data_IF_573749573031
#
_entry.id   IF_573749573031
#
_cell.length_a   1.000
_cell.length_b   1.000
_cell.length_c   1.000
_cell.angle_alpha   90.00
_cell.angle_beta   90.00
_cell.angle_gamma   90.00
#
_symmetry.space_group_name_H-M   'P 1'
#
loop_
_entity.id
_entity.type
_entity.pdbx_description
1 polymer ?
#
# COMPACT_ATOMS: atom_id res chain seq x y z
N UNK A 1 -50.68 -3.71 -5.70
CA UNK A 1 -49.25 -3.49 -5.05
C UNK A 1 -48.29 -4.37 -6.38
N UNK A 2 -47.79 -3.30 -7.13
CA UNK A 2 -47.04 -4.09 -8.42
C UNK A 2 -45.89 -4.82 -7.68
N UNK A 3 -46.05 -6.14 -7.21
CA UNK A 3 -44.78 -6.72 -7.21
C UNK A 3 -43.53 -6.65 -8.07
N UNK A 4 -42.97 -6.12 -8.35
CA UNK A 4 -41.77 -6.26 -9.28
C UNK A 4 -40.44 -8.05 -8.89
N UNK A 5 -40.84 -8.72 -10.21
CA UNK A 5 -40.22 -10.11 -9.49
C UNK A 5 -38.54 -9.28 -9.87
N UNK A 6 -37.74 -9.38 -8.76
CA UNK A 6 -36.12 -9.23 -8.46
C UNK A 6 -35.95 -10.60 -9.85
N UNK A 7 -35.40 -10.15 -10.72
CA UNK A 7 -34.32 -10.66 -11.89
C UNK A 7 -33.38 -10.44 -10.70
N UNK A 8 -32.17 -11.67 -10.78
CA UNK A 8 -31.03 -11.87 -9.97
C UNK A 8 -29.77 -11.34 -10.41
N UNK A 9 -30.18 -9.53 -11.31
CA UNK A 9 -29.18 -9.13 -11.99
C UNK A 9 -28.66 -7.78 -11.27
N UNK A 10 -28.53 -8.13 -9.72
CA UNK A 10 -28.50 -6.60 -8.85
C UNK A 10 -26.80 -6.89 -8.34
N UNK A 11 -26.10 -8.29 -8.97
CA UNK A 11 -24.49 -8.13 -8.37
C UNK A 11 -23.81 -7.15 -9.40
N UNK A 12 -22.91 -6.44 -7.77
CA UNK A 12 -21.71 -5.67 -8.24
C UNK A 12 -20.79 -6.53 -9.76
N UNK A 13 -20.49 -5.47 -11.03
CA UNK A 13 -20.06 -5.79 -11.97
C UNK A 13 -18.39 -5.50 -11.55
N UNK A 14 -17.74 -6.56 -11.15
CA UNK A 14 -16.09 -6.72 -10.67
C UNK A 14 -15.40 -7.08 -12.15
N UNK A 15 -14.33 -6.00 -12.13
CA UNK A 15 -12.88 -7.00 -13.39
C UNK A 15 -11.77 -6.64 -12.95
N UNK A 16 -11.26 -7.35 -13.09
CA UNK A 16 -9.93 -7.72 -12.77
C UNK A 16 -8.90 -7.51 -14.35
N UNK A 17 -8.12 -6.50 -14.21
CA UNK A 17 -7.21 -6.02 -15.33
C UNK A 17 -6.01 -6.76 -14.66
N UNK A 18 -4.97 -7.65 -15.29
CA UNK A 18 -3.78 -7.90 -15.22
C UNK A 18 -2.78 -7.28 -16.43
N UNK A 19 -2.04 -5.80 -15.55
CA UNK A 19 -0.89 -4.71 -16.71
C UNK A 19 0.49 -5.53 -17.05
N UNK A 20 0.64 -6.09 -18.31
CA UNK A 20 2.05 -6.39 -18.38
C UNK A 20 2.22 -7.98 -17.98
N UNK A 21 3.40 -8.23 -17.42
CA UNK A 21 4.21 -9.88 -17.82
C UNK A 21 3.31 -10.04 -16.10
N UNK A 22 3.82 -9.07 -15.16
CA UNK A 22 3.80 -9.97 -13.57
C UNK A 22 2.31 -9.36 -13.39
N UNK A 23 1.34 -8.12 -13.92
CA UNK A 23 0.27 -8.50 -13.98
C UNK A 23 -0.86 -9.66 -14.29
N UNK A 24 -0.48 -10.31 -15.39
CA UNK A 24 -0.62 -11.30 -16.06
C UNK A 24 -1.02 -12.52 -15.80
N UNK A 25 0.55 -12.44 -14.93
CA UNK A 25 1.09 -13.79 -14.04
C UNK A 25 -0.11 -14.03 -12.56
N UNK A 26 -0.16 -13.06 -12.58
CA UNK A 26 -1.10 -12.80 -10.74
C UNK A 26 -2.31 -13.22 -11.37
N UNK A 27 -3.13 -12.36 -12.67
CA UNK A 27 -4.34 -12.71 -13.24
C UNK A 27 -4.43 -14.57 -12.99
N UNK A 28 -3.31 -15.21 -14.30
CA UNK A 28 -3.38 -16.36 -13.84
C UNK A 28 -3.39 -17.23 -13.24
N UNK A 29 -2.29 -16.99 -12.21
CA UNK A 29 -2.99 -17.61 -10.74
C UNK A 29 -3.88 -17.48 -10.21
N UNK A 30 -4.99 -16.16 -10.32
CA UNK A 30 -6.42 -16.23 -9.69
C UNK A 30 -7.19 -17.13 -10.31
N UNK A 31 -7.12 -17.34 -11.43
CA UNK A 31 -8.17 -17.96 -12.53
C UNK A 31 -7.75 -19.71 -11.67
N UNK A 32 -6.53 -20.32 -11.76
CA UNK A 32 -6.04 -21.32 -11.56
C UNK A 32 -6.56 -21.58 -9.88
N UNK A 33 -6.40 -20.66 -8.84
CA UNK A 33 -7.38 -21.00 -7.58
C UNK A 33 -8.58 -20.65 -7.84
N UNK A 34 -9.27 -21.09 -9.05
CA UNK A 34 -10.83 -20.96 -8.47
C UNK A 34 -11.12 -19.87 -8.62
N UNK A 35 -10.94 -18.78 -8.16
CA UNK A 35 -11.37 -17.30 -7.65
C UNK A 35 -12.63 -17.07 -8.70
N UNK A 36 -14.05 -17.22 -8.57
CA UNK A 36 -15.07 -16.81 -9.07
C UNK A 36 -16.19 -15.40 -8.83
N UNK A 37 -16.68 -14.93 -9.86
CA UNK A 37 -17.17 -13.83 -9.46
C UNK A 37 -17.05 -12.79 -10.14
N UNK A 38 -16.01 -12.81 -10.56
CA UNK A 38 -15.24 -11.76 -11.62
C UNK A 38 -14.98 -11.97 -12.84
N UNK A 39 -14.59 -10.77 -13.74
CA UNK A 39 -14.30 -11.00 -14.65
C UNK A 39 -12.66 -10.84 -15.40
N UNK A 40 -11.94 -11.75 -16.04
CA UNK A 40 -10.38 -11.58 -15.74
C UNK A 40 -10.37 -10.90 -17.10
N UNK A 41 -8.70 -10.27 -17.22
CA UNK A 41 -8.70 -9.37 -18.43
C UNK A 41 -7.27 -9.32 -18.11
N UNK A 42 -6.27 -9.26 -19.14
CA UNK A 42 -4.76 -8.96 -19.46
C UNK A 42 -4.58 -7.75 -20.54
N UNK A 43 -4.09 -6.95 -20.34
CA UNK A 43 -3.28 -6.03 -20.94
C UNK A 43 -1.66 -5.90 -21.11
N UNK A 44 -1.62 -6.33 -22.21
CA UNK A 44 -0.02 -6.60 -22.35
C UNK A 44 1.03 -5.85 -23.96
N UNK A 45 1.73 -5.42 -23.91
CA UNK A 45 2.57 -5.02 -25.42
C UNK A 45 3.17 -6.24 -25.85
N UNK A 46 3.81 -6.79 -25.01
CA UNK A 46 4.41 -8.94 -25.74
C UNK A 46 3.00 -9.33 -26.05
N UNK A 47 2.81 -9.74 -27.22
CA UNK A 47 2.08 -10.53 -27.50
C UNK A 47 1.98 -12.04 -27.05
N UNK A 48 3.41 -12.71 -26.89
CA UNK A 48 3.64 -13.95 -26.80
C UNK A 48 3.15 -14.50 -25.36
N UNK A 49 3.77 -13.10 -24.84
CA UNK A 49 2.91 -12.95 -23.07
C UNK A 49 1.31 -13.01 -22.90
N UNK A 50 0.66 -12.53 -23.99
CA UNK A 50 -0.72 -13.09 -23.85
C UNK A 50 -1.22 -14.12 -24.46
N UNK A 51 -0.65 -14.98 -25.27
CA UNK A 51 -0.86 -16.53 -25.76
C UNK A 51 -1.39 -16.89 -24.98
N UNK A 52 -0.39 -16.95 -23.74
CA UNK A 52 -0.44 -17.81 -22.48
C UNK A 52 -1.28 -17.16 -21.23
N UNK A 53 -2.16 -16.00 -21.67
CA UNK A 53 -3.51 -15.86 -20.40
C UNK A 53 -4.17 -16.45 -20.73
N UNK A 54 -4.34 -16.87 -19.41
CA UNK A 54 -6.21 -17.53 -19.57
C UNK A 54 -7.46 -16.78 -19.12
N UNK A 55 -7.34 -15.24 -19.16
CA UNK A 55 -8.09 -14.66 -19.01
C UNK A 55 -9.29 -14.69 -19.98
N UNK A 56 -10.17 -13.94 -19.78
CA UNK A 56 -11.55 -14.40 -20.97
C UNK A 56 -11.58 -12.94 -21.86
N UNK A 57 -10.57 -12.08 -21.15
CA UNK A 57 -10.58 -10.81 -22.54
C UNK A 57 -8.85 -10.57 -22.36
N UNK A 58 -8.75 -10.71 -23.49
CA UNK A 58 -7.02 -9.97 -23.57
C UNK A 58 -6.88 -9.20 -24.31
N UNK A 59 -6.02 -8.10 -23.98
CA UNK A 59 -5.65 -6.57 -25.17
C UNK A 59 -4.34 -6.38 -24.99
N UNK A 60 -3.96 -6.80 -26.29
CA UNK A 60 -2.71 -6.43 -26.97
C UNK A 60 -2.64 -4.94 -27.55
N UNK A 61 -2.12 -3.66 -26.39
CA UNK A 61 -1.86 -2.56 -26.42
C UNK A 61 -0.57 -2.51 -27.12
N UNK A 62 -0.32 -1.05 -27.96
CA UNK A 62 0.15 -0.54 -28.33
C UNK A 62 1.03 -1.42 -30.01
N UNK A 63 0.58 -2.12 -30.68
CA UNK A 63 0.91 -2.49 -31.07
C UNK A 63 1.41 -2.28 -32.01
N UNK A 64 1.23 -0.80 -32.90
CA UNK A 64 1.95 0.00 -33.92
C UNK A 64 3.19 0.84 -33.23
N UNK A 65 3.55 0.57 -31.90
CA UNK A 65 4.44 1.17 -31.48
C UNK A 65 5.47 0.00 -31.06
N UNK A 66 5.01 -1.42 -30.49
CA UNK A 66 6.20 -2.23 -30.21
C UNK A 66 6.57 -4.07 -30.84
N UNK A 67 5.44 -3.61 -32.25
CA UNK A 67 5.31 -4.69 -33.57
C UNK A 67 4.83 -6.46 -32.25
N UNK A 68 4.35 -6.07 -31.20
CA UNK A 68 3.93 -6.93 -30.27
C UNK A 68 5.61 -7.47 -29.66
N UNK A 69 6.82 -6.86 -29.56
CA UNK A 69 7.74 -7.29 -28.55
C UNK A 69 7.61 -6.77 -27.31
N UNK A 70 7.13 -6.18 -26.93
CA UNK A 70 7.07 -5.64 -25.48
C UNK A 70 7.53 -3.81 -25.00
N UNK A 71 7.45 -3.16 -23.93
CA UNK A 71 8.12 -1.88 -23.69
C UNK A 71 9.22 -2.15 -23.63
N UNK A 72 10.39 -2.87 -23.41
CA UNK A 72 11.83 -3.12 -23.54
C UNK A 72 12.13 -2.16 -22.06
N UNK A 73 11.19 -2.39 -20.91
CA UNK A 73 11.41 -1.98 -19.55
C UNK A 73 11.09 -0.57 -20.24
N UNK A 74 11.08 0.36 -20.55
CA UNK A 74 10.58 1.94 -20.50
C UNK A 74 8.94 1.75 -20.39
N UNK A 75 8.84 2.59 -19.17
CA UNK A 75 7.47 2.99 -18.75
C UNK A 75 6.74 4.07 -19.78
N UNK A 76 7.69 5.23 -20.75
CA UNK A 76 6.98 5.92 -20.89
C UNK A 76 6.32 5.30 -22.49
N UNK A 77 6.69 3.68 -23.22
CA UNK A 77 6.59 3.49 -24.24
C UNK A 77 5.00 2.84 -23.78
N UNK A 78 5.19 1.95 -22.54
CA UNK A 78 3.71 1.44 -21.83
C UNK A 78 2.88 2.61 -21.78
N UNK A 79 2.83 3.34 -21.11
CA UNK A 79 1.99 4.52 -21.08
C UNK A 79 1.71 5.09 -22.70
N UNK A 80 2.53 5.66 -24.07
CA UNK A 80 2.04 5.52 -24.82
C UNK A 80 1.07 4.21 -25.68
N UNK A 81 1.64 3.24 -25.22
CA UNK A 81 0.79 1.75 -25.82
C UNK A 81 -0.70 1.89 -25.51
N UNK A 82 -0.90 2.33 -24.03
CA UNK A 82 -2.05 2.51 -23.68
C UNK A 82 -2.77 3.28 -24.25
N UNK A 83 -2.01 4.66 -24.23
CA UNK A 83 -2.76 6.02 -24.77
C UNK A 83 -3.34 5.43 -26.22
N UNK A 84 -2.11 4.60 -27.15
CA UNK A 84 -2.76 4.16 -28.24
C UNK A 84 -4.25 3.41 -28.36
N UNK A 85 -4.02 2.58 -27.26
CA UNK A 85 -5.58 1.58 -27.30
C UNK A 85 -6.62 2.22 -26.30
N UNK A 86 -6.39 3.48 -26.09
CA UNK A 86 -7.68 3.80 -25.03
C UNK A 86 -8.67 3.50 -25.56
N UNK A 87 -9.43 3.25 -26.78
CA UNK A 87 -10.79 3.12 -27.05
C UNK A 87 -10.73 1.32 -26.73
N UNK A 88 -10.04 0.11 -27.18
CA UNK A 88 -10.10 -0.48 -27.03
C UNK A 88 -10.39 -1.12 -25.46
N UNK A 89 -9.72 -0.34 -24.66
CA UNK A 89 -9.44 -0.38 -23.14
C UNK A 89 -10.90 -0.11 -22.75
N UNK A 90 -11.15 0.98 -23.06
CA UNK A 90 -12.94 1.59 -22.38
C UNK A 90 -13.61 0.46 -22.55
N UNK A 91 -14.18 0.01 -24.06
CA UNK A 91 -14.74 -0.74 -24.23
C UNK A 91 -14.66 -2.25 -23.57
N UNK A 92 -13.58 -2.44 -23.40
CA UNK A 92 -13.05 -3.67 -22.20
C UNK A 92 -13.97 -3.69 -21.02
N UNK A 93 -13.17 -1.96 -20.42
CA UNK A 93 -13.92 -1.84 -19.28
C UNK A 93 -15.23 -0.97 -18.87
N UNK A 94 -16.23 -1.24 -19.64
CA UNK A 94 -17.39 -0.46 -19.97
C UNK A 94 -18.53 -1.84 -19.09
N UNK A 95 -19.41 -0.77 -18.25
CA UNK A 95 -20.37 -1.53 -17.62
C UNK A 95 -19.79 -1.91 -16.29
N UNK A 96 -18.59 -1.78 -15.96
CA UNK A 96 -18.00 -1.94 -14.57
C UNK A 96 -19.05 -1.30 -13.38
N UNK A 97 -19.09 -1.86 -12.37
CA UNK A 97 -19.03 -0.85 -10.85
C UNK A 97 -17.80 -1.08 -10.36
N UNK A 98 -16.80 -1.90 -10.45
CA UNK A 98 -15.59 -1.86 -9.82
C UNK A 98 -14.44 -2.45 -10.55
N UNK A 99 -12.86 -1.57 -10.65
CA UNK A 99 -12.39 -2.41 -11.65
C UNK A 99 -10.84 -2.29 -10.90
N UNK A 100 -10.65 -3.83 -10.61
CA UNK A 100 -8.92 -4.06 -9.80
C UNK A 100 -7.83 -3.75 -11.11
N UNK A 101 -6.52 -2.86 -10.68
CA UNK A 101 -5.80 -3.16 -11.70
C UNK A 101 -4.71 -4.12 -10.87
N UNK A 102 -4.36 -5.18 -11.46
CA UNK A 102 -2.65 -5.08 -11.00
C UNK A 102 -1.86 -5.58 -11.23
N UNK A 103 -0.76 -5.07 -11.42
CA UNK A 103 0.51 -5.00 -11.84
C UNK A 103 1.65 -4.82 -10.94
N UNK A 104 3.02 -5.48 -11.74
CA UNK A 104 4.18 -5.09 -11.02
C UNK A 104 4.59 -4.26 -11.98
N UNK A 105 5.19 -3.38 -10.83
CA UNK A 105 5.66 -1.85 -10.81
C UNK A 105 7.66 -2.00 -11.30
N UNK A 106 8.14 -1.43 -11.79
CA UNK A 106 9.28 -1.48 -12.17
C UNK A 106 9.82 -1.94 -13.68
N UNK A 107 8.73 -2.33 -14.25
CA UNK A 107 8.92 -2.25 -15.91
C UNK A 107 8.24 -1.61 -16.77
N UNK A 108 8.58 -1.80 -17.97
CA UNK A 108 7.84 -0.80 -18.63
C UNK A 108 6.27 -0.91 -18.97
N UNK A 109 5.67 -1.86 -19.69
CA UNK A 109 4.40 -1.81 -19.51
C UNK A 109 3.26 -1.86 -18.10
N UNK A 110 3.65 -2.47 -17.29
CA UNK A 110 3.15 -2.47 -15.87
C UNK A 110 2.94 -0.91 -15.42
N UNK A 111 4.02 -0.63 -15.44
CA UNK A 111 4.23 0.87 -14.55
C UNK A 111 3.89 2.27 -15.42
N UNK A 112 3.95 2.54 -16.88
CA UNK A 112 3.32 2.51 -17.69
C UNK A 112 1.50 2.69 -18.02
N UNK A 113 1.31 1.25 -18.34
CA UNK A 113 0.11 1.60 -19.11
C UNK A 113 -1.02 1.35 -17.70
N UNK A 114 -0.21 0.67 -16.72
CA UNK A 114 -1.58 1.10 -14.88
C UNK A 114 -2.25 2.03 -14.83
N UNK A 115 -1.95 3.65 -14.70
CA UNK A 115 -1.91 4.93 -14.77
C UNK A 115 -3.13 5.18 -15.56
N UNK A 116 -2.69 5.35 -16.77
CA UNK A 116 -3.91 5.33 -18.01
C UNK A 116 -4.68 3.95 -18.17
N UNK A 117 -4.86 3.29 -17.55
CA UNK A 117 -6.18 2.10 -17.97
C UNK A 117 -7.03 2.38 -16.68
N UNK A 118 -6.15 3.02 -15.44
CA UNK A 118 -6.89 3.72 -14.17
C UNK A 118 -7.65 4.84 -14.53
N UNK A 119 -6.65 6.11 -15.00
CA UNK A 119 -7.70 7.28 -15.92
C UNK A 119 -9.00 6.38 -16.40
N UNK A 120 -8.68 5.59 -17.29
CA UNK A 120 -10.28 5.45 -17.93
C UNK A 120 -11.24 5.17 -16.80
N UNK A 121 -10.46 4.02 -16.14
CA UNK A 121 -11.99 3.20 -15.44
C UNK A 121 -12.38 4.16 -14.54
N UNK A 122 -11.91 5.14 -14.04
CA UNK A 122 -12.20 6.35 -13.26
C UNK A 122 -13.32 7.29 -14.29
N UNK A 123 -12.65 7.50 -15.96
CA UNK A 123 -14.01 7.88 -16.53
C UNK A 123 -15.02 7.76 -16.89
N UNK A 124 -15.14 6.33 -16.53
CA UNK A 124 -16.14 5.44 -16.87
C UNK A 124 -17.14 5.22 -14.99
N UNK A 125 -16.82 5.91 -14.53
CA UNK A 125 -17.70 5.97 -13.30
C UNK A 125 -17.50 5.01 -12.26
N UNK A 126 -16.22 3.96 -12.77
CA UNK A 126 -16.36 2.58 -12.05
C UNK A 126 -15.03 2.69 -10.37
N UNK A 127 -15.61 2.03 -9.45
CA UNK A 127 -14.23 2.07 -8.13
C UNK A 127 -13.29 1.52 -8.33
N UNK A 128 -11.94 2.23 -8.84
CA UNK A 128 -10.95 1.79 -9.18
C UNK A 128 -9.65 1.66 -8.08
N UNK A 129 -8.94 0.27 -7.83
CA UNK A 129 -8.09 0.26 -6.78
C UNK A 129 -6.95 -0.62 -7.49
N UNK A 130 -6.11 -0.37 -7.55
CA UNK A 130 -4.85 -0.67 -7.64
C UNK A 130 -4.17 -1.80 -7.00
N UNK A 131 -3.46 -2.79 -7.10
CA UNK A 131 -2.87 -3.86 -6.40
C UNK A 131 -1.97 -4.09 -6.88
N UNK A 132 -0.31 -3.36 -6.25
CA UNK A 132 1.12 -3.34 -7.34
C UNK A 132 1.83 -3.73 -6.43
N UNK A 133 2.77 -4.49 -7.07
CA UNK A 133 4.05 -4.82 -6.74
C UNK A 133 5.18 -3.80 -6.93
N UNK A 134 6.08 -3.96 -5.72
CA UNK A 134 7.17 -3.09 -6.15
C UNK A 134 8.67 -4.00 -6.38
N UNK A 135 9.55 -4.17 -6.95
CA UNK A 135 10.21 -5.46 -7.58
C UNK A 135 10.97 -5.43 -6.24
N UNK A 136 11.93 -6.85 -6.28
CA UNK A 136 12.98 -6.93 -5.25
C UNK A 136 13.92 -6.02 -5.04
N UNK A 137 14.80 -5.76 -4.22
CA UNK A 137 16.05 -5.15 -4.19
C UNK A 137 17.11 -5.50 -4.71
N UNK A 138 17.05 -6.71 -5.48
CA UNK A 138 18.18 -7.88 -6.36
C UNK A 138 17.94 -6.82 -7.74
N UNK A 139 16.78 -6.60 -7.67
CA UNK A 139 16.50 -6.42 -9.75
C UNK A 139 17.03 -5.32 -9.99
N UNK A 140 17.56 -4.07 -9.00
CA UNK A 140 18.25 -2.83 -9.17
C UNK A 140 17.58 -1.40 -8.76
N UNK A 141 18.10 -0.66 -8.70
CA UNK A 141 17.81 0.69 -8.11
C UNK A 141 16.69 1.40 -9.14
N UNK A 142 17.23 1.61 -10.39
CA UNK A 142 16.68 2.00 -11.80
C UNK A 142 15.50 0.92 -11.95
N UNK A 143 15.09 0.36 -11.73
CA UNK A 143 13.37 -0.60 -11.96
C UNK A 143 12.86 -0.16 -9.94
N UNK A 144 13.11 -0.14 -9.03
CA UNK A 144 12.53 0.48 -7.75
C UNK A 144 12.40 1.97 -7.87
N UNK A 145 13.44 2.84 -8.83
CA UNK A 145 13.32 4.27 -8.76
C UNK A 145 11.99 4.34 -9.72
N UNK A 146 11.60 3.33 -10.90
CA UNK A 146 10.39 3.81 -11.59
C UNK A 146 9.02 2.91 -11.18
N UNK A 147 9.93 2.23 -10.27
CA UNK A 147 7.95 1.43 -9.41
C UNK A 147 7.46 2.66 -8.63
N UNK A 148 8.16 3.35 -8.11
CA UNK A 148 8.04 4.26 -7.44
C UNK A 148 7.38 5.74 -8.16
N UNK A 149 7.90 6.00 -9.16
CA UNK A 149 7.13 6.93 -9.99
C UNK A 149 6.22 6.63 -10.25
N UNK A 150 5.82 5.46 -10.99
CA UNK A 150 4.65 4.71 -11.44
C UNK A 150 3.58 4.82 -10.10
N UNK A 151 3.84 4.67 -8.94
CA UNK A 151 3.20 4.45 -7.48
C UNK A 151 2.34 5.85 -7.78
N UNK A 152 3.46 6.74 -7.62
CA UNK A 152 2.98 8.22 -7.70
C UNK A 152 2.25 8.49 -8.75
N UNK A 153 2.42 8.40 -10.07
CA UNK A 153 1.32 8.61 -10.82
C UNK A 153 0.02 7.53 -10.63
N UNK A 154 0.09 6.37 -10.22
CA UNK A 154 -1.56 5.71 -9.99
C UNK A 154 -1.87 6.33 -8.51
N UNK A 155 -1.48 7.29 -7.72
CA UNK A 155 -2.04 7.78 -6.53
C UNK A 155 -2.86 8.91 -7.07
N UNK A 156 -2.64 9.89 -7.93
CA UNK A 156 -3.12 10.93 -9.06
C UNK A 156 -4.36 10.07 -8.77
N UNK A 157 -4.70 9.19 -9.71
CA UNK A 157 -6.10 8.70 -10.54
C UNK A 157 -6.97 7.59 -9.59
N UNK A 158 -6.17 6.83 -8.85
CA UNK A 158 -6.99 5.74 -8.54
C UNK A 158 -8.05 5.98 -7.52
N UNK A 159 -9.00 5.89 -6.78
CA UNK A 159 -9.54 5.67 -5.29
C UNK A 159 -8.41 5.10 -4.60
N UNK A 160 -8.16 4.25 -4.57
CA UNK A 160 -7.08 3.03 -3.58
C UNK A 160 -5.84 2.27 -4.28
N UNK A 161 -4.61 2.99 -3.94
CA UNK A 161 -3.62 1.67 -3.84
C UNK A 161 -2.81 1.01 -2.79
N UNK A 162 -3.18 -0.14 -3.54
CA UNK A 162 -2.12 -1.12 -2.10
C UNK A 162 -1.36 -1.65 -3.01
N UNK A 163 0.07 -1.16 -2.18
CA UNK A 163 1.22 -1.47 -2.45
C UNK A 163 1.74 -2.68 -1.81
N UNK A 164 2.10 -4.12 -2.59
CA UNK A 164 3.40 -4.95 -2.18
C UNK A 164 4.77 -5.10 -2.16
N UNK A 165 5.55 -4.96 -1.24
CA UNK A 165 6.89 -4.84 -1.22
C UNK A 165 7.63 -6.01 -1.50
N UNK A 166 8.13 -6.67 -2.60
CA UNK A 166 8.74 -7.89 -2.73
C UNK A 166 9.57 -8.22 -1.94
N UNK A 167 10.26 -7.20 -1.54
CA UNK A 167 11.37 -7.19 -0.82
C UNK A 167 10.96 -7.84 0.98
N UNK A 168 9.69 -7.55 1.42
CA UNK A 168 9.22 -8.23 2.33
C UNK A 168 8.54 -9.26 2.45
N UNK A 169 8.32 -9.81 1.42
CA UNK A 169 8.10 -11.29 1.19
C UNK A 169 9.51 -12.30 1.25
N UNK A 170 10.49 -11.31 0.71
CA UNK A 170 12.08 -12.29 0.33
C UNK A 170 12.02 -12.58 2.46
N UNK A 171 12.11 -11.23 3.19
CA UNK A 171 12.63 -11.66 4.60
C UNK A 171 11.15 -12.69 5.31
N UNK A 172 10.32 -13.16 5.09
CA UNK A 172 9.67 -14.36 5.10
C UNK A 172 9.50 -15.64 4.51
N UNK A 173 10.58 -15.07 3.79
CA UNK A 173 10.82 -16.67 2.86
C UNK A 173 12.13 -17.45 3.39
N UNK A 174 12.12 -18.70 3.67
CA UNK A 174 13.41 -19.30 3.63
C UNK A 174 14.80 -19.52 3.15
N UNK A 175 15.95 -19.30 3.53
CA UNK A 175 17.10 -19.01 2.91
C UNK A 175 17.39 -20.11 1.73
N UNK A 176 16.70 -20.86 1.24
CA UNK A 176 16.70 -22.10 0.36
C UNK A 176 15.61 -21.76 -0.89
N UNK A 177 14.58 -20.52 -0.50
CA UNK A 177 13.28 -20.60 -1.56
C UNK A 177 13.41 -19.89 -3.02
N UNK A 178 13.05 -20.69 -3.48
CA UNK A 178 13.89 -20.32 -5.34
C UNK A 178 12.91 -18.83 -5.69
N UNK A 179 13.47 -18.60 -6.82
CA UNK A 179 13.15 -17.46 -7.38
C UNK A 179 11.88 -17.36 -7.88
N UNK A 180 11.21 -18.62 -7.99
CA UNK A 180 10.39 -18.97 -8.86
C UNK A 180 8.83 -19.35 -7.83
N UNK A 181 9.04 -19.88 -6.32
CA UNK A 181 8.91 -19.81 -5.13
C UNK A 181 8.13 -18.02 -4.79
N UNK A 182 9.34 -17.60 -4.69
CA UNK A 182 9.13 -16.04 -4.15
C UNK A 182 8.08 -15.40 -5.08
N UNK A 183 8.10 -15.02 -6.47
CA UNK A 183 7.21 -14.86 -8.06
C UNK A 183 5.66 -15.57 -7.30
N UNK A 184 5.85 -16.74 -6.95
CA UNK A 184 4.47 -17.53 -6.74
C UNK A 184 3.59 -16.84 -5.63
N UNK A 185 4.39 -16.77 -3.95
CA UNK A 185 4.14 -15.75 -3.37
C UNK A 185 3.53 -14.59 -2.90
N UNK A 186 4.10 -13.92 -3.98
CA UNK A 186 3.64 -12.66 -4.48
C UNK A 186 2.59 -12.44 -5.20
N UNK A 187 2.45 -13.38 -6.24
CA UNK A 187 0.76 -13.62 -7.06
C UNK A 187 -0.15 -14.09 -6.04
N UNK A 188 0.23 -14.56 -4.62
CA UNK A 188 -0.24 -15.28 -3.60
C UNK A 188 -0.62 -14.20 -2.96
N UNK A 189 0.12 -13.31 -2.59
CA UNK A 189 -0.52 -11.78 -1.61
C UNK A 189 -1.23 -11.45 -3.07
N UNK A 190 -1.44 -10.72 -4.00
CA UNK A 190 -2.42 -10.12 -4.80
C UNK A 190 -3.62 -10.87 -5.05
N UNK A 191 -3.60 -12.15 -5.25
CA UNK A 191 -4.49 -12.79 -4.91
C UNK A 191 -5.32 -12.60 -3.78
N UNK A 192 -5.22 -12.90 -2.10
CA UNK A 192 -5.32 -12.15 -1.49
C UNK A 192 -6.33 -10.87 -1.21
N UNK A 193 -5.56 -10.19 -1.78
CA UNK A 193 -5.81 -8.91 -1.70
C UNK A 193 -7.13 -8.75 -2.95
N UNK A 194 -7.18 -9.22 -3.71
CA UNK A 194 -8.50 -8.81 -4.81
C UNK A 194 -9.73 -9.81 -3.78
N UNK A 195 -8.91 -10.98 -4.01
CA UNK A 195 -9.95 -11.87 -2.98
C UNK A 195 -10.62 -11.51 -1.78
N UNK A 196 -9.77 -11.22 -0.73
CA UNK A 196 -10.45 -10.18 0.42
C UNK A 196 -11.46 -9.17 0.24
N UNK A 197 -11.54 -8.16 -0.91
CA UNK A 197 -12.30 -7.01 -1.17
C UNK A 197 -13.65 -7.59 -1.74
N UNK A 198 -13.32 -9.04 -2.64
CA UNK A 198 -14.23 -9.05 -3.30
C UNK A 198 -15.34 -10.33 -2.90
N UNK A 199 -14.43 -11.26 -1.83
CA UNK A 199 -15.35 -12.42 -0.91
C UNK A 199 -16.69 -11.36 -0.38
N UNK A 200 -16.49 -10.04 0.25
CA UNK A 200 -16.89 -9.46 1.48
C UNK A 200 -18.26 -9.02 0.24
N UNK A 201 -17.93 -8.66 -0.90
CA UNK A 201 -18.97 -8.20 -1.43
C UNK A 201 -20.29 -9.42 -2.33
N UNK A 202 -19.18 -10.14 -2.75
CA UNK A 202 -20.08 -11.41 -3.18
C UNK A 202 -20.33 -12.48 -2.72
N UNK A 203 -19.82 -12.98 -1.67
CA UNK A 203 -19.99 -14.25 -1.35
C UNK A 203 -20.94 -13.79 0.19
N UNK A 204 -22.11 -14.90 -0.15
CA UNK A 204 -23.04 -14.23 0.93
C UNK A 204 -22.52 -14.87 2.50
N UNK A 205 -22.39 -14.03 3.37
CA UNK A 205 -21.93 -13.93 4.78
C UNK A 205 -23.18 -14.25 5.37
N UNK A 206 -23.04 -14.12 7.01
CA UNK A 206 -23.82 -13.76 8.05
C UNK A 206 -24.28 -12.10 8.24
N UNK A 207 -22.74 -11.54 7.81
CA UNK A 207 -23.16 -10.20 8.06
C UNK A 207 -22.70 -9.16 6.32
N UNK A 208 -23.37 -9.18 5.36
CA UNK A 208 -22.96 -8.78 3.72
C UNK A 208 -23.06 -7.31 4.12
N UNK A 209 -21.93 -7.00 3.52
CA UNK A 209 -21.87 -5.43 3.63
C UNK A 209 -22.28 -4.94 1.83
N UNK A 210 -23.13 -3.93 2.04
CA UNK A 210 -23.64 -3.53 0.30
C UNK A 210 -21.87 -3.31 -0.28
N UNK A 211 -22.04 -2.51 -1.91
CA UNK A 211 -21.32 -2.09 -2.34
C UNK A 211 -21.26 -0.94 -2.04
N UNK A 212 -22.54 -0.49 -1.51
CA UNK A 212 -21.96 1.95 -1.34
C UNK A 212 -21.10 1.56 0.13
N UNK A 213 -21.09 0.55 0.93
CA UNK A 213 -20.36 0.74 1.92
C UNK A 213 -18.01 0.45 1.58
N UNK A 214 -18.74 -0.34 1.30
CA UNK A 214 -16.96 -0.80 0.80
C UNK A 214 -16.61 0.45 -0.37
N UNK A 215 -17.72 1.53 -1.12
CA UNK A 215 -17.20 2.22 -2.40
C UNK A 215 -17.10 3.58 -0.94
N UNK A 216 -17.70 3.58 -0.25
CA UNK A 216 -17.04 4.78 0.94
C UNK A 216 -15.97 4.71 1.30
N UNK A 217 -15.58 3.77 1.98
CA UNK A 217 -14.37 3.97 2.48
C UNK A 217 -13.33 3.68 1.68
N UNK A 218 -13.39 2.91 0.42
CA UNK A 218 -12.39 2.72 -1.10
C UNK A 218 -12.43 3.66 -1.28
N UNK A 219 -13.04 4.59 -1.39
CA UNK A 219 -13.29 6.14 -2.31
C UNK A 219 -12.82 7.31 -1.41
N UNK A 220 -12.45 6.56 0.07
CA UNK A 220 -11.56 7.84 0.53
C UNK A 220 -10.15 7.63 0.40
N UNK A 221 -9.45 8.96 -0.18
CA UNK A 221 -8.03 8.38 -1.37
C UNK A 221 -6.86 7.76 -0.62
N UNK A 222 -6.18 7.61 -1.16
CA UNK A 222 -4.38 7.57 -0.48
C UNK A 222 -4.30 5.67 -0.70
N UNK A 223 -2.99 5.80 -0.28
CA UNK A 223 -2.14 4.67 0.22
C UNK A 223 -2.94 3.94 1.22
N UNK A 224 -2.90 2.35 0.62
CA UNK A 224 -3.96 1.25 1.41
C UNK A 224 -2.73 0.40 1.53
N UNK A 225 -2.94 -0.75 2.72
CA UNK A 225 -2.27 -1.44 3.45
C UNK A 225 -3.11 -2.59 3.72
N UNK A 226 -2.96 -4.12 3.70
CA UNK A 226 -3.27 -4.89 3.57
C UNK A 226 -2.35 -6.40 4.89
N UNK A 227 -3.16 -6.60 5.81
CA UNK A 227 -2.87 -7.45 6.92
C UNK A 227 -3.82 -8.66 6.38
N UNK A 228 -3.21 -9.61 6.79
CA UNK A 228 -3.87 -10.86 6.57
C UNK A 228 -3.63 -11.85 7.92
N UNK A 229 -4.36 -12.77 8.92
CA UNK A 229 -3.64 -13.11 9.77
C UNK A 229 -4.50 -14.77 9.66
N UNK A 230 -3.99 -15.71 10.07
CA UNK A 230 -4.58 -17.40 9.52
C UNK A 230 -4.41 -17.89 11.98
N UNK A 231 -5.28 -17.89 12.04
CA UNK A 231 -4.96 -18.65 13.52
C UNK A 231 -6.46 -19.89 13.59
N UNK A 232 -6.40 -20.71 14.62
CA UNK A 232 -7.05 -21.53 14.82
C UNK A 232 -6.93 -22.47 16.54
N UNK A 233 -7.69 -23.04 16.89
CA UNK A 233 -8.20 -23.21 18.93
C UNK A 233 -9.05 -21.92 19.00
N UNK A 234 -8.72 -22.24 20.15
CA UNK A 234 -9.78 -21.08 21.26
C UNK A 234 -9.50 -19.95 21.21
N UNK A 235 -8.73 -19.25 21.20
CA UNK A 235 -8.16 -17.92 21.09
C UNK A 235 -7.98 -17.61 19.18
N UNK A 236 -8.71 -18.09 18.63
CA UNK A 236 -7.85 -18.62 16.76
C UNK A 236 -8.38 -16.75 16.36
N UNK A 237 -9.82 -15.93 16.56
CA UNK A 237 -9.93 -14.68 16.69
C UNK A 237 -9.16 -13.88 16.75
N UNK A 238 -8.86 -13.59 18.26
CA UNK A 238 -7.58 -12.51 18.55
C UNK A 238 -6.54 -12.61 18.09
N UNK A 239 -6.07 -13.88 17.65
CA UNK A 239 -4.60 -14.58 17.76
C UNK A 239 -4.56 -14.46 15.87
N UNK A 240 -5.88 -14.23 15.22
CA UNK A 240 -5.77 -13.84 13.81
C UNK A 240 -5.85 -12.74 13.49
N UNK A 241 -6.72 -11.56 14.45
CA UNK A 241 -6.92 -10.05 14.69
C UNK A 241 -5.30 -9.44 14.81
N UNK A 242 -4.21 -10.20 15.64
CA UNK A 242 -3.07 -9.56 15.97
C UNK A 242 -2.36 -10.20 14.55
N UNK A 243 -2.16 -10.87 14.22
CA UNK A 243 -1.38 -11.46 13.14
C UNK A 243 -1.82 -10.84 11.82
N UNK A 244 -3.23 -10.17 11.56
CA UNK A 244 -3.71 -9.57 10.77
C UNK A 244 -2.86 -7.83 10.67
N UNK A 245 -2.89 -7.32 11.79
CA UNK A 245 -2.35 -6.40 11.79
C UNK A 245 -1.30 -5.86 12.70
N UNK A 246 -0.38 -7.01 12.92
CA UNK A 246 1.23 -7.18 13.11
C UNK A 246 1.84 -7.82 11.55
N UNK A 247 0.92 -8.11 10.53
CA UNK A 247 1.64 -8.66 9.20
C UNK A 247 2.48 -7.83 8.71
N UNK A 248 3.98 -8.44 8.16
CA UNK A 248 4.97 -7.98 7.71
C UNK A 248 5.07 -7.22 6.32
N UNK A 249 3.28 -7.35 5.84
CA UNK A 249 3.33 -6.59 4.43
C UNK A 249 2.70 -5.10 4.45
N UNK A 250 2.63 -4.78 5.73
CA UNK A 250 2.19 -3.24 6.59
C UNK A 250 2.83 -2.66 6.94
N UNK A 251 4.03 -2.62 6.34
CA UNK A 251 5.37 -2.01 6.57
C UNK A 251 5.69 -1.35 7.27
N UNK A 252 6.36 -0.61 7.54
CA UNK A 252 6.35 0.40 9.02
C UNK A 252 5.48 1.21 9.65
N UNK A 253 4.66 1.34 9.10
CA UNK A 253 3.21 2.01 8.91
C UNK A 253 2.07 1.17 9.73
N UNK A 254 2.14 2.18 11.27
CA UNK A 254 0.87 1.57 11.91
C UNK A 254 -0.74 1.62 11.46
N UNK A 255 -1.31 0.26 11.56
CA UNK A 255 -2.72 0.74 11.12
C UNK A 255 -3.67 2.58 12.11
N UNK A 256 -2.70 2.80 12.93
CA UNK A 256 -3.19 3.90 13.31
C UNK A 256 -3.05 4.99 12.74
N UNK A 257 -4.06 5.49 12.76
CA UNK A 257 -3.96 6.85 11.75
C UNK A 257 -5.00 6.55 10.65
N UNK A 258 -5.44 5.41 10.45
CA UNK A 258 -6.20 4.99 9.16
C UNK A 258 -7.64 6.08 8.82
N UNK A 259 -8.34 7.15 8.02
CA UNK A 259 -9.45 7.28 8.03
C UNK A 259 -10.66 6.19 7.84
N UNK A 260 -10.08 4.97 7.25
CA UNK A 260 -11.25 3.74 7.11
C UNK A 260 -10.46 2.95 7.20
N UNK A 261 -11.00 1.08 8.02
CA UNK A 261 -10.53 0.07 8.20
C UNK A 261 -11.81 -0.44 7.49
N UNK A 262 -11.61 -1.55 6.53
CA UNK A 262 -12.56 -2.62 6.25
C UNK A 262 -11.93 -4.13 6.68
N UNK A 263 -12.57 -4.67 7.58
CA UNK A 263 -12.51 -6.07 7.93
C UNK A 263 -12.89 -6.88 7.55
N UNK A 264 -12.20 -8.11 6.99
CA UNK A 264 -12.83 -9.52 6.58
C UNK A 264 -13.01 -10.75 7.29
N UNK A 265 -13.45 -11.33 7.71
CA UNK A 265 -13.17 -12.49 8.61
C UNK A 265 -13.79 -13.50 7.71
N UNK A 266 -12.92 -14.34 7.26
CA UNK A 266 -12.92 -15.70 7.10
C UNK A 266 -13.50 -16.94 8.01
N UNK A 267 -13.99 -17.50 7.95
CA UNK A 267 -14.59 -18.41 8.88
C UNK A 267 -15.78 -19.72 8.50
N UNK A 268 -15.39 -20.67 9.09
CA UNK A 268 -16.59 -21.76 9.45
C UNK A 268 -17.95 -21.30 9.57
N UNK A 269 -19.06 -22.13 9.78
CA UNK A 269 -20.41 -21.94 10.42
C UNK A 269 -20.39 -22.13 11.33
N UNK A 270 -19.05 -21.93 12.58
CA UNK A 270 -18.92 -22.35 13.97
C UNK A 270 -18.35 -21.04 14.73
N UNK A 271 -18.71 -19.95 13.34
CA UNK A 271 -18.09 -18.33 14.24
C UNK A 271 -19.02 -18.28 15.59
N UNK A 272 -18.22 -17.75 16.63
CA UNK A 272 -19.41 -16.78 17.80
C UNK A 272 -19.49 -15.76 17.89
N UNK A 273 -20.44 -14.92 18.67
CA UNK A 273 -20.46 -13.56 18.86
C UNK A 273 -19.19 -13.06 19.18
N UNK A 274 -18.67 -14.03 20.28
CA UNK A 274 -17.48 -13.13 21.42
C UNK A 274 -16.36 -13.27 20.55
N UNK A 275 -15.93 -14.54 19.73
CA UNK A 275 -14.86 -14.09 18.90
C UNK A 275 -14.83 -13.11 17.63
N UNK A 276 -16.34 -13.13 17.32
CA UNK A 276 -16.13 -11.70 16.49
C UNK A 276 -15.88 -10.50 17.10
N UNK A 277 -16.71 -10.05 18.31
CA UNK A 277 -16.18 -9.43 19.41
C UNK A 277 -15.04 -9.29 19.66
N UNK A 278 -14.07 -10.05 20.19
CA UNK A 278 -12.59 -10.28 20.04
C UNK A 278 -12.14 -9.42 19.25
N UNK A 279 -12.27 -10.08 18.00
CA UNK A 279 -11.02 -9.72 16.91
C UNK A 279 -11.36 -7.87 16.46
N UNK A 280 -13.04 -7.58 16.30
CA UNK A 280 -13.11 -6.24 16.31
C UNK A 280 -12.85 -5.14 17.09
N UNK A 281 -12.64 -5.65 18.15
CA UNK A 281 -12.07 -4.83 19.59
C UNK A 281 -10.49 -4.62 19.51
N UNK A 282 -9.97 -5.51 18.71
CA UNK A 282 -8.68 -5.68 18.86
C UNK A 282 -8.21 -4.76 17.55
N UNK A 283 -8.47 -4.87 16.75
CA UNK A 283 -8.81 -3.94 15.59
C UNK A 283 -8.91 -2.37 15.62
N UNK A 284 -10.06 -1.93 16.54
CA UNK A 284 -10.56 -0.94 17.20
C UNK A 284 -9.50 -0.20 17.83
N UNK A 285 -9.35 -0.99 18.64
CA UNK A 285 -7.77 -0.48 19.33
C UNK A 285 -6.65 0.05 18.95
N UNK A 286 -6.49 -0.33 17.82
CA UNK A 286 -5.43 -0.61 16.55
C UNK A 286 -5.10 1.13 16.03
N UNK A 287 -6.28 0.99 15.42
CA UNK A 287 -6.95 2.32 14.22
C UNK A 287 -7.17 3.27 14.65
N UNK A 288 -7.51 3.39 16.30
CA UNK A 288 -8.41 4.52 16.52
C UNK A 288 -9.83 5.01 16.92
N UNK A 289 -10.22 5.73 17.43
CA UNK A 289 -11.44 5.88 17.96
C UNK A 289 -12.23 6.88 16.60
N UNK A 290 -11.36 7.15 16.33
CA UNK A 290 -11.91 8.14 14.64
C UNK A 290 -11.82 7.78 13.42
N UNK A 291 -11.00 6.32 12.91
CA UNK A 291 -11.03 6.00 12.08
C UNK A 291 -12.72 5.15 11.80
N UNK A 292 -13.46 5.04 10.82
CA UNK A 292 -14.27 4.36 10.18
C UNK A 292 -14.01 3.00 9.86
N UNK A 293 -14.75 1.97 10.65
CA UNK A 293 -14.18 0.92 10.60
C UNK A 293 -15.55 -0.40 10.26
N UNK A 294 -15.63 -0.96 8.69
CA UNK A 294 -16.57 -1.24 8.20
C UNK A 294 -15.89 -2.86 8.25
N UNK A 295 -16.71 -4.08 8.46
CA UNK A 295 -16.60 -5.05 8.82
C UNK A 295 -17.69 -6.46 8.26
N UNK A 296 -17.39 -7.37 7.50
CA UNK A 296 -18.00 -8.72 7.06
C UNK A 296 -17.22 -9.67 7.60
N UNK A 297 -18.69 -10.95 7.61
CA UNK A 297 -18.30 -12.16 7.25
C UNK A 297 -18.38 -13.06 6.15
N UNK A 298 -17.35 -13.76 6.21
CA UNK A 298 -17.92 -14.57 4.58
C UNK A 298 -17.51 -16.17 5.32
N UNK A 299 -18.30 -16.88 4.66
CA UNK A 299 -18.44 -17.99 5.57
C UNK A 299 -18.17 -19.08 4.25
N UNK A 300 -16.73 -19.52 4.81
CA UNK A 300 -16.05 -20.92 4.22
C UNK A 300 -16.17 -22.15 4.35
N UNK A 301 -16.50 -23.30 4.61
CA UNK A 301 -16.90 -24.44 5.40
C UNK A 301 -15.79 -25.27 4.87
N UNK A 302 -14.76 -24.97 4.24
CA UNK A 302 -13.98 -25.65 3.53
C UNK A 302 -12.27 -25.78 4.34
N UNK A 303 -12.29 -24.31 4.92
CA UNK A 303 -11.65 -23.91 6.00
C UNK A 303 -10.99 -24.66 6.84
N UNK A 304 -12.25 -25.19 7.60
CA UNK A 304 -12.54 -26.29 8.94
C UNK A 304 -12.58 -25.35 10.41
N UNK A 305 -11.56 -25.58 10.89
CA UNK A 305 -11.16 -24.68 12.35
C UNK A 305 -10.40 -23.41 12.32
N UNK A 306 -10.19 -22.81 10.46
CA UNK A 306 -9.46 -22.38 10.62
C UNK A 306 -10.28 -20.76 10.65
N UNK A 307 -9.57 -19.79 11.61
CA UNK A 307 -10.41 -18.27 11.07
C UNK A 307 -9.19 -17.24 10.57
N UNK A 308 -9.66 -16.59 9.51
CA UNK A 308 -8.99 -15.85 9.05
C UNK A 308 -9.15 -14.78 8.93
N UNK A 309 -8.81 -13.87 9.26
CA UNK A 309 -9.13 -12.24 9.60
C UNK A 309 -8.19 -11.65 8.47
N UNK A 310 -8.73 -10.29 7.40
CA UNK A 310 -8.19 -10.20 6.29
C UNK A 310 -8.16 -8.04 6.79
N UNK A 311 -7.39 -7.24 7.02
CA UNK A 311 -7.58 -6.09 7.50
C UNK A 311 -6.98 -5.17 6.23
N UNK A 312 -7.96 -4.51 6.01
CA UNK A 312 -7.41 -3.51 4.65
C UNK A 312 -7.67 -1.75 5.20
N UNK A 313 -6.56 -1.22 5.60
CA UNK A 313 -6.53 0.10 5.83
C UNK A 313 -6.16 1.27 4.78
N UNK A 314 -7.32 2.01 5.01
CA UNK A 314 -7.45 3.01 4.21
C UNK A 314 -7.23 5.17 4.06
N UNK A 315 -6.82 5.27 3.71
CA UNK A 315 -6.49 6.47 3.87
C UNK A 315 -5.19 7.39 5.27
N UNK A 316 -4.58 5.95 4.87
CA UNK A 316 -3.01 6.08 5.92
C UNK A 316 -2.44 7.49 5.13
N UNK A 317 -2.16 8.29 5.62
CA UNK A 317 -1.40 9.36 5.38
C UNK A 317 -0.15 9.03 6.17
N UNK A 318 0.99 8.52 4.38
CA UNK A 318 2.01 8.89 4.96
C UNK A 318 2.65 9.82 5.73
N UNK A 319 3.51 9.88 7.32
CA UNK A 319 3.98 10.67 7.74
C UNK A 319 5.29 10.19 7.03
N UNK A 320 5.36 10.70 5.62
CA UNK A 320 6.40 11.20 4.89
C UNK A 320 7.32 12.63 5.97
N UNK A 321 7.97 12.09 6.85
CA UNK A 321 8.62 13.12 7.23
C UNK A 321 9.00 14.54 6.57
N UNK A 322 7.82 15.35 7.30
CA UNK A 322 8.69 16.75 7.39
C UNK A 322 9.84 16.74 7.98
N UNK A 323 11.10 15.87 7.29
CA UNK A 323 12.06 16.43 7.17
C UNK A 323 11.57 17.84 6.81
N UNK A 324 11.53 18.60 8.14
CA UNK A 324 11.96 19.90 8.20
C UNK A 324 13.58 20.16 7.23
N UNK A 325 13.35 20.48 6.28
CA UNK A 325 14.27 20.96 5.67
C UNK A 325 14.84 22.22 6.16
N UNK A 326 15.82 21.48 7.66
CA UNK A 326 16.54 22.83 8.29
C UNK A 326 17.23 23.55 7.23
N UNK A 327 16.22 24.93 6.40
CA UNK A 327 16.95 25.97 5.42
C UNK A 327 17.67 26.72 6.02
N UNK A 328 18.68 26.11 6.47
CA UNK A 328 20.15 27.04 7.17
C UNK A 328 20.72 27.28 6.07
N UNK A 329 20.58 28.18 5.09
CA UNK A 329 21.41 28.57 3.98
C UNK A 329 23.12 28.51 4.54
N UNK A 330 23.72 27.02 3.91
CA UNK A 330 25.07 27.23 4.55
C UNK A 330 25.74 28.85 3.58
N UNK A 331 26.19 29.23 4.49
CA UNK A 331 26.92 30.26 4.44
C UNK A 331 28.90 30.06 3.62
N UNK A 332 28.88 30.67 2.57
CA UNK A 332 30.12 30.60 2.09
C UNK A 332 31.29 31.20 3.50
N UNK A 333 32.40 30.04 3.00
CA UNK A 333 33.57 30.61 3.95
C UNK A 333 34.23 31.76 3.72
N UNK A 334 34.15 33.12 4.95
CA UNK A 334 34.68 33.91 4.55
C UNK A 334 36.32 33.98 5.05
N UNK A 335 37.48 34.58 4.44
CA UNK A 335 38.71 35.04 4.48
C UNK A 335 38.50 35.08 6.67
N UNK A 336 37.65 35.15 6.67
CA UNK A 336 37.94 35.55 8.70
C UNK A 336 37.21 34.28 9.31
N UNK A 337 36.83 33.29 8.47
CA UNK A 337 36.70 32.28 9.37
C UNK A 337 38.00 31.18 8.94
N UNK A 338 38.55 31.44 7.63
CA UNK A 338 39.94 31.07 7.81
C UNK A 338 41.15 31.31 8.29
N UNK A 339 40.99 32.51 8.90
CA UNK A 339 42.15 32.89 9.63
C UNK A 339 42.28 33.06 11.07
N UNK A 340 40.92 32.44 11.60
CA UNK A 340 40.54 32.33 13.07
C UNK A 340 42.08 31.29 13.57
N UNK A 341 42.59 31.73 14.34
CA UNK A 341 43.53 31.52 15.59
C UNK A 341 42.22 31.21 16.43
N UNK A 342 42.08 29.59 16.84
CA UNK A 342 40.96 29.22 17.97
C UNK A 342 41.65 29.40 19.21
N UNK A 343 41.37 31.04 19.99
CA UNK A 343 41.43 30.77 21.05
C UNK A 343 41.06 29.82 21.77
N UNK A 344 41.66 28.34 22.37
CA UNK A 344 40.94 27.37 22.83
C UNK A 344 40.44 27.81 24.51
N UNK A 345 41.13 28.56 24.80
CA UNK A 345 40.31 28.94 26.63
C UNK A 345 39.02 29.28 26.60
N UNK A 346 38.41 29.70 26.05
CA UNK A 346 36.90 30.32 25.55
C UNK A 346 35.93 29.17 25.35
N UNK A 347 34.71 28.62 26.33
CA UNK A 347 34.08 27.87 25.53
C UNK A 347 33.18 27.41 24.83
N UNK A 348 33.17 26.22 24.70
CA UNK A 348 33.01 26.46 23.15
C UNK A 348 31.55 26.81 22.25
N UNK A 349 30.73 27.00 23.77
CA UNK A 349 29.23 27.72 23.12
C UNK A 349 30.02 29.00 23.12
N UNK A 350 30.33 29.35 23.44
CA UNK A 350 30.61 30.93 23.80
C UNK A 350 31.05 31.16 22.00
N UNK A 351 32.14 30.81 21.34
CA UNK A 351 32.89 30.74 20.16
C UNK A 351 32.17 30.31 19.24
N UNK A 352 30.87 29.42 19.58
CA UNK A 352 30.00 28.99 18.26
C UNK A 352 28.67 29.96 18.38
N UNK A 353 28.80 31.10 19.51
CA UNK A 353 27.55 32.37 19.20
C UNK A 353 28.43 33.65 18.39
N UNK A 354 29.34 33.55 18.85
CA UNK A 354 30.30 34.84 17.60
C UNK A 354 30.09 34.59 16.15
N UNK A 355 30.28 32.64 15.81
CA UNK A 355 30.58 32.60 14.44
C UNK A 355 29.28 32.90 13.66
N UNK A 356 28.41 33.15 14.48
CA UNK A 356 26.96 32.50 13.70
C UNK A 356 26.16 34.06 13.19
N UNK A 357 26.85 35.46 14.22
CA UNK A 357 26.58 36.65 14.18
C UNK A 357 24.76 36.90 14.80
N UNK A 358 24.67 37.61 15.50
CA UNK A 358 23.27 38.15 16.24
C UNK A 358 21.93 38.40 14.88
N UNK A 359 22.72 38.42 13.64
CA UNK A 359 21.19 38.70 12.51
C UNK A 359 20.76 37.89 12.04
N UNK A 360 21.13 36.38 12.37
CA UNK A 360 20.09 35.51 11.92
C UNK A 360 19.69 34.85 12.70
N UNK A 361 18.04 34.80 12.82
CA UNK A 361 17.21 34.47 13.49
C UNK A 361 17.27 32.68 13.94
N UNK A 362 18.19 32.43 14.25
CA UNK A 362 18.96 30.63 14.52
C UNK A 362 18.80 31.19 15.78
N UNK A 363 17.83 31.03 16.75
CA UNK A 363 17.84 30.99 18.32
C UNK A 363 18.36 29.34 18.62
N UNK A 364 19.23 29.01 19.32
CA UNK A 364 20.03 28.33 19.84
C UNK A 364 19.03 27.50 21.13
N UNK A 365 18.47 26.73 20.68
CA UNK A 365 17.01 25.60 21.83
C UNK A 365 18.37 25.14 23.17
N UNK A 366 18.99 26.18 23.85
CA UNK A 366 20.15 24.65 25.02
C UNK A 366 19.24 23.77 25.47
N UNK A 367 19.98 22.70 25.80
CA UNK A 367 19.51 21.49 26.34
C UNK A 367 18.42 21.86 27.38
N UNK A 368 17.71 21.22 28.24
CA UNK A 368 16.68 21.74 28.93
C UNK A 368 17.36 22.20 30.35
N UNK A 369 16.75 23.68 31.36
CA UNK A 369 16.90 23.32 32.34
C UNK A 369 17.56 24.22 33.13
N UNK A 370 18.78 24.52 32.92
CA UNK A 370 19.93 24.57 34.29
C UNK A 370 20.36 26.25 33.95
N UNK A 371 20.28 27.26 34.17
CA UNK A 371 20.03 28.52 34.83
C UNK A 371 21.40 28.66 35.21
N UNK A 372 22.25 28.83 34.83
CA UNK A 372 23.65 28.92 35.93
C UNK A 372 23.89 30.18 36.23
N UNK A 373 23.96 30.43 36.91
CA UNK A 373 24.44 31.92 38.01
C UNK A 373 26.49 32.29 37.59
N UNK A 374 26.43 32.76 37.37
CA UNK A 374 28.20 33.54 36.89
C UNK A 374 29.28 33.23 38.23
N UNK A 375 28.33 33.36 38.99
CA UNK A 375 29.15 33.39 40.53
C UNK A 375 28.91 32.20 41.60
N UNK A 376 28.78 31.01 40.77
CA UNK A 376 28.28 29.63 41.18
C UNK A 376 29.69 28.67 40.65
N UNK A 377 30.41 29.33 39.65
CA UNK A 377 31.43 28.39 39.01
C UNK A 377 32.62 28.28 40.03
N UNK A 378 32.57 29.20 41.24
CA UNK A 378 33.98 28.53 41.90
C UNK A 378 33.51 27.57 42.90
N UNK A 379 32.44 26.46 43.15
CA UNK A 379 32.71 25.84 43.95
C UNK A 379 32.27 24.69 42.97
N UNK A 380 33.44 23.70 43.33
CA UNK A 380 33.52 22.61 42.89
C UNK A 380 32.13 21.79 42.88
N UNK A 381 32.20 20.88 41.77
CA UNK A 381 30.66 20.37 41.49
C UNK A 381 29.86 19.09 42.55
N UNK A 382 30.90 18.61 43.29
CA UNK A 382 30.54 17.65 44.07
C UNK A 382 29.99 18.05 45.17
N UNK A 383 30.31 19.33 45.67
CA UNK A 383 30.44 20.06 46.46
C UNK A 383 28.55 20.81 47.02
N UNK A 384 27.84 21.16 45.41
CA UNK A 384 26.71 21.84 45.57
C UNK A 384 25.48 20.38 45.60
N UNK A 385 25.79 18.91 45.70
CA UNK A 385 24.66 18.02 45.83
C UNK A 385 24.34 18.03 47.30
N UNK A 386 24.89 18.42 48.26
CA UNK A 386 24.47 17.91 49.62
C UNK A 386 23.48 19.48 50.46
N UNK A 387 23.37 20.30 49.89
CA UNK A 387 22.21 21.15 50.29
C UNK A 387 21.22 21.05 49.17
N UNK A 388 20.46 19.63 49.80
CA UNK A 388 19.09 19.55 48.94
C UNK A 388 18.46 18.77 49.78
#
# INVERSE_FOLDING_TARGET
>A
MIFNFMESEKSAKIKVIGVGGAGGNAVNNMIDSKFNGVKFMTANTDAQALEVSRAQITLQIGEKLTEGLGAGANPEIGRQAATESIDDIRAALENSHMVFITAGLGGGTGTGAAPVIAEISKEIGALTVAVVTLPFGFEGKKRMKQAQDGINALKEVVDTVITISNDRLRSLASKKATMLEMFKKADEVLLHSVKGITDLIMMPGLVNLDFADVRTIMSKAGLALMGTGVASGESRALEAAERAISHPLLEDVCIGGAEGVLMSVTCGSDLTMAEMTEASDRIYNEAGEEAEIIWGTVLDDSIGDELRVTVIATGIQSEEQEKTKFSGKVRDITEADLLGTTNLDEPTFIRRQKAVGEGTGAHYKGYRGIIMDHNDLDIPTFMRRKAD
#
